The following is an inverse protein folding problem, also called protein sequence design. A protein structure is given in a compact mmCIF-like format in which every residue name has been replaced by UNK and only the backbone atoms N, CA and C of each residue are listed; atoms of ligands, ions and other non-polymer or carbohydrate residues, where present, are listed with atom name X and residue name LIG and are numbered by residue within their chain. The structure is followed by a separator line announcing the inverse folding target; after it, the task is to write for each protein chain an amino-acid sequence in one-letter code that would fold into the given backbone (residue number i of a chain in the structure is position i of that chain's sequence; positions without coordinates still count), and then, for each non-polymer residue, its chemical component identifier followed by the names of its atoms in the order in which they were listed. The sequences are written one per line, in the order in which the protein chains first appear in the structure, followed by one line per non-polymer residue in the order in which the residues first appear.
data_IF_165912431878
#
_entry.id   IF_165912431878
#
_cell.length_a   1.000
_cell.length_b   1.000
_cell.length_c   1.000
_cell.angle_alpha   90.00
_cell.angle_beta   90.00
_cell.angle_gamma   90.00
#
_symmetry.space_group_name_H-M   'P 1'
#
loop_
_entity.id
_entity.type
_entity.pdbx_description
1 polymer ?
#
# COMPACT_ATOMS: atom_id res chain seq x y z
N UNK A 1 -19.68 0.23 7.25
CA UNK A 1 -18.43 0.68 6.26
C UNK A 1 -17.33 0.22 6.90
N UNK A 2 -15.93 0.05 5.44
CA UNK A 2 -15.04 0.25 5.47
C UNK A 2 -14.00 0.53 5.16
N UNK A 3 -13.21 0.87 5.80
CA UNK A 3 -11.50 1.62 5.71
C UNK A 3 -10.91 0.66 4.56
N UNK A 4 -10.49 1.00 3.39
CA UNK A 4 -9.85 0.09 2.66
C UNK A 4 -8.42 0.83 2.50
N UNK A 5 -7.23 0.02 2.90
CA UNK A 5 -5.93 0.59 3.10
C UNK A 5 -5.24 -0.34 1.96
N UNK A 6 -4.75 0.45 1.21
CA UNK A 6 -3.49 -0.13 -0.27
C UNK A 6 -2.25 0.72 0.11
N UNK A 7 -0.91 -0.60 0.50
CA UNK A 7 0.32 -0.48 0.41
C UNK A 7 0.90 -0.76 -0.70
N UNK A 8 1.48 0.52 -1.28
CA UNK A 8 2.12 0.22 -2.61
C UNK A 8 3.96 0.32 -2.36
N UNK A 9 4.28 -0.82 -2.43
CA UNK A 9 5.80 -0.75 -1.85
C UNK A 9 6.27 -0.50 -3.26
N UNK A 10 5.88 -0.82 -4.67
CA UNK A 10 6.15 -0.23 -6.22
C UNK A 10 5.43 1.22 -6.25
N UNK A 11 5.78 2.47 -6.32
CA UNK A 11 4.79 3.48 -6.57
C UNK A 11 4.58 3.52 -7.73
N UNK A 12 5.37 2.68 -8.63
CA UNK A 12 4.87 2.87 -10.52
C UNK A 12 3.23 2.97 -10.47
N UNK A 13 2.81 2.00 -9.67
CA UNK A 13 1.20 1.60 -9.97
C UNK A 13 0.47 2.66 -8.93
N UNK A 14 1.23 3.93 -8.42
CA UNK A 14 -0.05 4.64 -8.01
C UNK A 14 -0.69 5.02 -9.05
N UNK A 15 -0.71 5.61 -10.06
CA UNK A 15 -1.39 6.03 -10.89
C UNK A 15 -2.61 4.99 -11.48
N UNK A 16 -2.09 3.98 -11.82
CA UNK A 16 -2.99 3.25 -12.50
C UNK A 16 -4.61 2.71 -10.85
N UNK A 17 -3.48 2.31 -9.69
CA UNK A 17 -4.12 2.53 -8.57
C UNK A 17 -5.59 3.23 -8.59
N UNK A 18 -5.18 4.63 -8.55
CA UNK A 18 -6.09 5.77 -8.62
C UNK A 18 -6.89 5.58 -9.69
N UNK A 19 -6.55 5.57 -10.91
CA UNK A 19 -7.39 4.92 -11.97
C UNK A 19 -8.70 4.19 -11.49
N UNK A 20 -8.08 2.65 -11.13
CA UNK A 20 -9.21 2.13 -10.78
C UNK A 20 -10.10 2.61 -10.07
N UNK A 21 -9.37 3.10 -8.86
CA UNK A 21 -10.65 3.31 -8.00
C UNK A 21 -11.55 4.95 -8.14
N UNK A 22 -11.51 5.53 -9.50
CA UNK A 22 -12.03 6.25 -10.03
C UNK A 22 -13.07 5.74 -10.83
N UNK A 23 -12.80 4.48 -11.58
CA UNK A 23 -13.40 3.80 -12.74
C UNK A 23 -14.73 3.48 -11.73
N UNK A 24 -14.03 2.74 -10.74
CA UNK A 24 -15.50 2.23 -9.33
C UNK A 24 -16.10 3.16 -8.90
N UNK A 25 -16.19 4.41 -9.06
CA UNK A 25 -16.44 5.66 -8.34
C UNK A 25 -16.40 5.53 -7.11
N UNK A 26 -14.67 5.54 -6.97
CA UNK A 26 -14.62 6.06 -5.48
C UNK A 26 -14.17 7.23 -5.45
N UNK A 27 -15.14 8.08 -4.32
CA UNK A 27 -15.01 9.54 -4.94
C UNK A 27 -13.97 10.55 -3.74
N UNK A 28 -13.49 9.40 -3.68
CA UNK A 28 -11.92 10.25 -2.41
C UNK A 28 -10.89 8.94 -2.02
N UNK A 29 -9.64 9.64 -2.24
CA UNK A 29 -8.65 8.72 -1.17
C UNK A 29 -7.64 9.91 -0.34
N UNK A 30 -6.98 9.06 0.15
CA UNK A 30 -5.81 9.82 0.68
C UNK A 30 -4.73 9.02 0.64
N UNK A 31 -3.60 10.01 0.75
CA UNK A 31 -2.43 8.90 0.12
C UNK A 31 -1.45 9.97 0.99
N UNK A 32 -0.73 9.05 1.82
CA UNK A 32 0.47 9.14 2.96
C UNK A 32 2.02 8.36 2.41
N UNK A 33 2.84 9.02 2.64
CA UNK A 33 4.19 8.48 2.10
C UNK A 33 4.36 7.96 3.58
N UNK A 34 4.94 6.37 3.26
CA UNK A 34 5.27 5.77 4.51
C UNK A 34 6.46 4.70 4.24
N UNK A 35 7.15 4.27 5.07
CA UNK A 35 8.18 3.05 4.76
C UNK A 35 7.94 2.00 5.43
N UNK A 36 8.52 0.75 4.82
CA UNK A 36 8.66 -0.49 5.88
C UNK A 36 9.35 -0.94 6.58
N UNK A 37 9.15 -1.21 7.75
CA UNK A 37 9.93 -1.57 8.55
C UNK A 37 12.10 -1.88 7.99
N UNK A 38 11.91 -2.66 6.93
CA UNK A 38 13.41 -3.33 6.57
C UNK A 38 13.91 -1.98 6.15
N UNK A 39 13.14 -1.07 5.14
CA UNK A 39 14.44 0.43 5.07
C UNK A 39 13.93 1.00 6.01
N UNK A 40 13.34 1.29 6.68
CA UNK A 40 13.75 1.94 8.18
C UNK A 40 14.78 1.62 8.92
N UNK A 41 14.90 0.12 9.49
CA UNK A 41 15.97 -0.43 9.81
C UNK A 41 17.54 0.02 9.03
N UNK A 42 17.66 0.05 8.00
CA UNK A 42 18.87 0.04 6.85
C UNK A 42 19.02 1.20 7.32
N UNK A 43 18.31 2.21 6.90
CA UNK A 43 18.78 3.45 6.49
C UNK A 43 18.79 4.44 8.21
N UNK A 44 17.89 4.26 9.19
CA UNK A 44 18.55 4.92 9.99
C UNK A 44 19.16 4.22 11.24
N UNK A 45 19.77 3.34 10.80
CA UNK A 45 20.89 3.16 11.41
C UNK A 45 20.70 2.76 12.90
N UNK A 46 19.31 1.73 12.98
CA UNK A 46 19.25 1.05 13.81
C UNK A 46 20.13 -0.69 13.91
N UNK A 47 21.42 0.20 14.53
CA UNK A 47 22.54 -0.87 14.22
C UNK A 47 23.07 -1.70 14.83
N UNK A 48 21.81 -2.01 15.83
CA UNK A 48 22.16 -2.88 17.27
C UNK A 48 21.25 -4.24 16.70
N UNK A 49 20.64 -4.07 16.15
CA UNK A 49 20.11 -5.94 15.20
C UNK A 49 21.51 -6.27 14.27
N UNK A 50 21.91 -7.31 15.04
CA UNK A 50 23.25 -7.82 14.46
C UNK A 50 23.01 -8.81 13.11
N UNK A 51 21.94 -9.51 12.76
CA UNK A 51 20.92 -9.81 11.86
C UNK A 51 21.13 -8.77 10.49
N UNK A 52 20.57 -7.39 10.69
CA UNK A 52 20.57 -6.72 9.51
C UNK A 52 22.36 -6.13 9.39
N UNK A 53 23.40 -6.13 9.91
CA UNK A 53 24.31 -5.74 9.16
C UNK A 53 24.88 -6.75 7.87
N UNK A 54 24.38 -7.70 7.29
CA UNK A 54 24.93 -8.99 6.81
C UNK A 54 23.80 -8.73 5.85
N UNK A 55 22.78 -8.20 5.64
CA UNK A 55 21.81 -7.97 5.16
C UNK A 55 21.55 -6.71 4.55
N UNK A 56 22.60 -5.47 5.17
CA UNK A 56 22.69 -3.99 4.90
C UNK A 56 22.11 -4.25 3.22
N UNK A 57 23.06 -4.85 2.77
CA UNK A 57 23.34 -4.30 1.24
C UNK A 57 22.58 -4.89 0.13
N UNK A 58 21.74 -5.87 0.81
CA UNK A 58 20.42 -6.83 0.20
C UNK A 58 19.27 -6.10 -0.39
N UNK A 59 19.39 -5.11 1.11
CA UNK A 59 17.80 -4.21 1.34
C UNK A 59 18.30 -2.98 1.28
N UNK A 60 19.59 -2.25 1.00
CA UNK A 60 19.65 -0.84 0.31
C UNK A 60 19.41 -0.44 -1.08
N UNK A 61 18.64 -1.27 -1.77
CA UNK A 61 18.58 -0.97 -3.45
C UNK A 61 16.73 -0.63 -3.49
N UNK A 62 15.78 -0.87 -2.27
CA UNK A 62 14.53 -0.83 -2.40
C UNK A 62 14.27 0.47 -2.04
N UNK A 63 13.62 1.22 -2.99
CA UNK A 63 12.81 2.55 -2.79
C UNK A 63 12.75 3.01 -1.55
N UNK A 64 13.01 4.21 -0.62
CA UNK A 64 13.09 4.33 0.71
C UNK A 64 11.38 4.26 1.05
N UNK A 65 10.49 4.89 0.07
CA UNK A 65 9.38 5.12 0.44
C UNK A 65 8.38 4.44 -0.23
N UNK A 66 7.55 4.16 0.31
CA UNK A 66 6.01 3.52 0.06
C UNK A 66 4.98 4.46 0.12
N UNK A 67 3.88 4.57 -0.79
CA UNK A 67 2.55 5.23 -0.78
C UNK A 67 1.56 3.77 0.22
N UNK A 68 0.80 4.67 0.72
CA UNK A 68 0.42 3.96 1.78
C UNK A 68 -1.66 5.06 0.98
N UNK A 69 -2.32 4.32 0.31
CA UNK A 69 -3.93 4.73 -0.14
C UNK A 69 -4.75 4.64 0.99
N UNK A 70 -5.61 5.13 1.48
CA UNK A 70 -6.82 4.64 1.98
C UNK A 70 -7.85 5.38 1.75
N UNK A 71 -9.03 4.73 1.23
CA UNK A 71 -10.19 5.54 1.15
C UNK A 71 -11.57 4.54 1.58
N UNK A 72 -12.87 5.60 2.25
CA UNK A 72 -13.88 4.80 2.79
C UNK A 72 -14.71 4.35 2.27
N UNK A 73 -15.51 2.95 1.79
CA UNK A 73 -16.18 2.66 1.02
C UNK A 73 -17.47 1.76 1.88
N UNK A 74 -18.45 2.44 1.58
CA UNK A 74 -19.42 2.16 2.50
C UNK A 74 -20.07 0.59 2.13
N UNK A 75 -20.18 0.66 0.44
CA UNK A 75 -20.61 -0.54 -0.17
C UNK A 75 -19.95 -1.74 -0.12
N UNK A 76 -20.28 -2.54 0.35
CA UNK A 76 -19.55 -4.07 0.47
C UNK A 76 -18.88 -4.58 -1.35
N UNK A 77 -19.93 -4.82 -1.92
CA UNK A 77 -19.55 -4.84 -3.17
C UNK A 77 -18.74 -4.45 -4.00
N UNK A 78 -18.77 -3.49 -3.72
CA UNK A 78 -18.31 -1.73 -4.53
C UNK A 78 -16.58 -2.44 -4.02
N UNK A 79 -16.30 -2.58 -2.74
CA UNK A 79 -15.30 -2.83 -1.93
C UNK A 79 -14.63 -4.32 -2.82
N UNK A 80 -15.19 -4.79 -2.31
CA UNK A 80 -15.03 -6.40 -2.68
C UNK A 80 -14.42 -6.21 -4.85
N UNK A 81 -15.18 -5.47 -5.37
CA UNK A 81 -14.83 -5.24 -6.85
C UNK A 81 -13.49 -4.67 -7.31
N UNK A 82 -13.41 -3.56 -6.26
CA UNK A 82 -12.22 -2.51 -5.93
C UNK A 82 -11.02 -3.52 -5.46
N UNK A 83 -10.68 -4.26 -4.69
CA UNK A 83 -10.08 -5.09 -4.44
C UNK A 83 -10.09 -5.96 -5.31
N UNK A 84 -10.81 -6.81 -6.19
CA UNK A 84 -10.31 -7.73 -7.11
C UNK A 84 -9.45 -6.48 -8.46
N UNK A 85 -9.90 -5.72 -9.23
CA UNK A 85 -9.40 -4.97 -9.91
C UNK A 85 -7.99 -4.43 -9.51
N UNK A 86 -7.63 -4.05 -8.45
CA UNK A 86 -6.52 -3.87 -7.94
C UNK A 86 -5.45 -4.93 -8.07
N UNK A 87 -6.32 -5.95 -7.46
CA UNK A 87 -5.28 -7.16 -6.90
C UNK A 87 -5.14 -8.03 -8.92
N UNK A 88 -5.95 -7.81 -9.57
CA UNK A 88 -5.37 -8.18 -10.94
C UNK A 88 -4.60 -6.87 -11.32
N UNK A 89 -4.35 -5.84 -11.56
CA UNK A 89 -3.30 -4.85 -11.54
C UNK A 89 -1.75 -5.40 -11.04
N UNK A 90 -1.91 -5.73 -10.00
CA UNK A 90 -1.05 -6.29 -9.18
C UNK A 90 -0.11 -7.43 -9.46
N UNK A 91 -0.95 -8.39 -9.89
CA UNK A 91 -0.44 -9.87 -10.68
C UNK A 91 -0.23 -10.03 -12.07
N UNK A 92 -0.62 -9.21 -12.62
CA UNK A 92 0.23 -9.07 -13.98
C UNK A 92 1.67 -9.00 -13.88
N UNK A 93 2.31 -8.07 -13.49
CA UNK A 93 2.92 -7.87 -13.47
C UNK A 93 4.63 -9.34 -12.14
N UNK A 94 4.93 -10.48 -12.67
CA UNK A 94 5.42 -11.35 -12.11
C UNK A 94 6.56 -10.46 -10.63
N UNK A 95 6.39 -9.47 -10.55
CA UNK A 95 7.21 -8.22 -9.52
C UNK A 95 6.97 -9.04 -8.09
N UNK A 96 8.01 -9.61 -7.44
CA UNK A 96 7.67 -9.86 -6.01
C UNK A 96 7.49 -8.48 -5.09
N UNK A 97 6.73 -8.34 -4.21
CA UNK A 97 6.32 -7.54 -3.65
C UNK A 97 5.45 -6.12 -3.99
N UNK A 98 4.66 -6.42 -5.18
CA UNK A 98 4.09 -5.33 -5.32
C UNK A 98 3.20 -4.35 -4.26
N UNK A 99 2.71 -4.62 -3.52
CA UNK A 99 1.87 -3.99 -2.00
C UNK A 99 1.38 -4.88 -1.48
N UNK A 100 0.34 -4.90 -0.40
CA UNK A 100 -1.03 -4.88 0.32
C UNK A 100 -2.01 -4.22 0.15
N UNK A 101 -2.95 -5.21 0.95
CA UNK A 101 -4.61 -4.29 1.10
C UNK A 101 -4.87 -5.15 2.39
N UNK A 102 -5.50 -4.21 3.05
CA UNK A 102 -6.54 -4.42 4.13
C UNK A 102 -7.46 -3.66 4.69
N UNK A 103 -8.55 -3.90 5.40
CA UNK A 103 -9.48 -3.36 5.74
C UNK A 103 -9.83 -3.36 7.46
N UNK A 104 -10.28 -1.49 7.77
CA UNK A 104 -10.90 -1.64 9.06
C UNK A 104 -11.89 -1.32 9.26
N UNK A 105 -12.79 -1.63 9.78
CA UNK A 105 -14.25 -1.42 10.20
C UNK A 105 -14.30 0.05 10.51
N UNK A 106 -15.14 0.96 9.89
CA UNK A 106 -15.58 2.55 10.32
C UNK A 106 -16.95 2.34 10.73
N UNK A 107 -16.95 2.62 11.88
CA UNK A 107 -18.43 2.94 12.62
C UNK A 107 -19.51 4.07 12.36
N UNK A 108 -18.49 5.40 12.51
CA UNK A 108 -19.31 6.46 12.23
C UNK A 108 -18.78 7.86 11.43
N UNK A 109 -18.37 8.12 10.60
CA UNK A 109 -18.25 9.59 10.19
C UNK A 109 -18.54 10.63 10.62
N UNK A 110 -17.64 11.60 10.48
CA UNK A 110 -17.91 13.32 11.06
C UNK A 110 -17.55 13.99 9.93
N UNK A 111 -17.77 15.47 9.60
CA UNK A 111 -17.68 16.14 8.86
C UNK A 111 -17.15 17.19 9.91
#
# INVERSE_FOLDING_TARGET
MKVLFIVLNNTDYLEDVLSLLVEHNVNGATILESQGMGSTIVNNDISDIPLFGSLKKLLKDNHPYNKTIFTVIKDQNKLYRVVAAIKSLLKEEKKPNAGFMFTVPVDEIFC
#
